data_IF_862454263121
#
_entry.id   IF_862454263121
#
_cell.length_a   1.000
_cell.length_b   1.000
_cell.length_c   1.000
_cell.angle_alpha   90.00
_cell.angle_beta   90.00
_cell.angle_gamma   90.00
#
_symmetry.space_group_name_H-M   'P 1'
#
loop_
_entity.id
_entity.type
_entity.pdbx_description
1 polymer ?
#
# COMPACT_ATOMS: atom_id res chain seq x y z
N UNK A 1 -3.85 -28.79 1.51
CA UNK A 1 -4.26 -29.74 0.35
C UNK A 1 -3.74 -29.16 -1.04
N UNK A 2 -4.05 -30.09 -1.68
CA UNK A 2 -3.36 -29.24 -3.48
C UNK A 2 -4.37 -29.07 -4.22
N UNK A 3 -4.49 -28.24 -5.62
CA UNK A 3 -5.35 -28.02 -6.36
C UNK A 3 -5.75 -29.01 -7.12
N UNK A 4 -5.42 -29.72 -7.61
CA UNK A 4 -5.90 -31.41 -7.95
C UNK A 4 -7.24 -31.88 -6.70
N UNK A 5 -6.30 -32.31 -5.21
CA UNK A 5 -7.67 -32.80 -4.81
C UNK A 5 -8.99 -31.90 -4.47
N UNK A 6 -8.48 -30.72 -4.36
CA UNK A 6 -9.71 -29.84 -4.29
C UNK A 6 -10.82 -30.02 -5.61
N UNK A 7 -10.33 -30.05 -6.93
CA UNK A 7 -11.11 -29.72 -7.84
C UNK A 7 -11.45 -31.50 -7.93
N UNK A 8 -10.78 -32.60 -7.41
CA UNK A 8 -11.54 -33.54 -7.94
C UNK A 8 -12.85 -33.43 -6.56
N UNK A 9 -12.65 -33.35 -5.23
CA UNK A 9 -13.62 -33.10 -4.79
C UNK A 9 -14.71 -32.39 -5.15
N UNK A 10 -14.70 -31.35 -6.17
CA UNK A 10 -15.78 -30.55 -6.56
C UNK A 10 -15.99 -31.59 -7.79
N UNK A 11 -15.86 -32.38 -8.36
CA UNK A 11 -15.96 -33.34 -9.72
C UNK A 11 -15.14 -32.32 -10.96
N UNK A 12 -14.73 -31.51 -10.87
CA UNK A 12 -14.60 -30.63 -11.82
C UNK A 12 -12.81 -31.01 -12.56
N UNK A 13 -12.29 -31.77 -11.93
CA UNK A 13 -10.96 -32.37 -12.53
C UNK A 13 -10.93 -33.08 -13.67
N UNK A 14 -10.05 -32.68 -14.81
CA UNK A 14 -9.75 -34.15 -15.72
C UNK A 14 -8.35 -34.35 -15.91
N UNK A 15 -8.23 -35.56 -16.31
CA UNK A 15 -6.70 -36.02 -16.47
C UNK A 15 -6.61 -35.41 -17.24
N UNK A 16 -5.15 -35.06 -17.12
CA UNK A 16 -4.09 -34.34 -18.42
C UNK A 16 -3.96 -32.67 -17.96
N UNK A 17 -4.97 -32.20 -17.05
CA UNK A 17 -5.05 -30.43 -17.15
C UNK A 17 -3.43 -30.33 -16.84
N UNK A 18 -3.19 -29.16 -17.39
CA UNK A 18 -1.57 -28.86 -16.65
C UNK A 18 -2.37 -27.35 -15.55
N UNK A 19 -1.51 -27.22 -14.39
CA UNK A 19 -1.26 -26.65 -13.28
C UNK A 19 -1.87 -25.42 -13.55
N UNK A 20 -0.94 -25.13 -14.30
CA UNK A 20 -1.17 -23.60 -15.07
C UNK A 20 -0.55 -23.19 -16.78
N UNK A 21 -1.35 -22.42 -17.14
CA UNK A 21 -0.78 -21.76 -18.97
C UNK A 21 0.34 -20.90 -18.55
N UNK A 22 0.84 -21.56 -19.82
CA UNK A 22 1.99 -20.72 -20.24
C UNK A 22 1.97 -19.17 -20.54
N UNK A 23 1.05 -18.82 -21.12
CA UNK A 23 0.26 -17.39 -21.36
C UNK A 23 -0.63 -16.79 -20.13
N UNK A 24 0.01 -15.58 -19.69
CA UNK A 24 -0.71 -15.24 -18.48
C UNK A 24 -2.26 -14.79 -18.60
N UNK A 25 -2.43 -14.93 -19.98
CA UNK A 25 -4.24 -14.47 -20.16
C UNK A 25 -4.40 -15.25 -20.89
N UNK A 26 -5.24 -16.61 -20.56
CA UNK A 26 -5.52 -17.65 -21.54
C UNK A 26 -7.02 -16.87 -21.28
N UNK A 27 -8.01 -16.95 -22.25
CA UNK A 27 -9.44 -17.24 -22.62
C UNK A 27 -10.39 -18.48 -22.36
N UNK A 28 -10.92 -18.69 -20.85
CA UNK A 28 -11.67 -20.00 -21.01
C UNK A 28 -11.41 -21.07 -19.27
N UNK A 29 -11.64 -21.95 -20.07
CA UNK A 29 -11.36 -23.38 -18.76
C UNK A 29 -9.93 -24.33 -19.18
N UNK A 30 -8.66 -22.97 -18.67
CA UNK A 30 -7.63 -23.44 -20.04
C UNK A 30 -6.80 -24.44 -18.99
N UNK A 31 -6.58 -24.38 -17.57
CA UNK A 31 -6.12 -24.85 -16.53
C UNK A 31 -6.60 -24.77 -15.20
N UNK A 32 -5.94 -26.15 -14.51
CA UNK A 32 -6.36 -25.74 -12.79
C UNK A 32 -6.91 -25.15 -12.38
N UNK A 33 -5.58 -23.86 -11.99
CA UNK A 33 -5.53 -22.93 -11.41
C UNK A 33 -6.88 -21.71 -12.16
N UNK A 34 -6.99 -21.79 -13.38
CA UNK A 34 -8.31 -21.29 -13.66
C UNK A 34 -9.63 -21.47 -13.26
N UNK A 35 -9.93 -22.40 -13.67
CA UNK A 35 -11.40 -23.16 -13.21
C UNK A 35 -11.30 -23.41 -11.78
N UNK A 36 -10.15 -23.08 -10.90
CA UNK A 36 -10.08 -23.51 -9.51
C UNK A 36 -10.43 -21.80 -8.98
N UNK A 37 -10.23 -20.75 -9.25
CA UNK A 37 -10.57 -19.25 -9.40
C UNK A 37 -12.01 -19.03 -9.68
N UNK A 38 -13.07 -19.61 -11.11
CA UNK A 38 -14.04 -19.27 -10.87
C UNK A 38 -15.04 -19.61 -10.00
N UNK A 39 -14.89 -20.52 -9.54
CA UNK A 39 -16.08 -20.74 -8.59
C UNK A 39 -16.65 -19.45 -7.32
N UNK A 40 -17.81 -18.98 -7.38
CA UNK A 40 -18.05 -18.38 -6.11
C UNK A 40 -17.81 -18.50 -5.26
N UNK A 41 -17.35 -19.61 -4.49
CA UNK A 41 -17.04 -19.03 -3.16
C UNK A 41 -15.56 -19.03 -2.57
N UNK A 42 -14.67 -18.98 -3.60
CA UNK A 42 -13.37 -18.19 -3.95
C UNK A 42 -13.53 -17.19 -4.18
N UNK A 43 -14.14 -16.49 -5.38
CA UNK A 43 -14.33 -14.89 -5.77
C UNK A 43 -15.04 -14.50 -4.47
N UNK A 44 -15.88 -14.50 -3.61
CA UNK A 44 -16.45 -14.11 -2.58
C UNK A 44 -15.71 -14.15 -1.39
N UNK A 45 -14.76 -15.51 -1.30
CA UNK A 45 -13.63 -15.26 -0.27
C UNK A 45 -12.98 -14.16 0.20
N UNK A 46 -13.63 -13.12 1.19
CA UNK A 46 -12.55 -12.18 1.47
C UNK A 46 -11.34 -13.12 2.63
N UNK A 47 -10.16 -12.21 2.23
CA UNK A 47 -9.10 -12.08 3.22
C UNK A 47 -9.53 -12.39 4.61
N UNK A 48 -8.68 -13.16 5.54
CA UNK A 48 -8.51 -13.16 6.97
C UNK A 48 -8.42 -11.58 7.83
N UNK A 49 -7.81 -11.25 6.62
CA UNK A 49 -7.37 -9.32 7.27
C UNK A 49 -8.56 -8.71 7.20
N UNK A 50 -8.74 -8.84 5.62
CA UNK A 50 -10.02 -7.90 5.21
C UNK A 50 -11.22 -8.42 6.24
N UNK A 51 -11.03 -9.25 6.32
CA UNK A 51 -12.86 -9.60 7.81
C UNK A 51 -12.44 -9.24 9.23
N UNK A 52 -11.54 -9.25 9.64
CA UNK A 52 -11.02 -8.83 10.92
C UNK A 52 -10.90 -7.31 10.64
N UNK A 53 -10.81 -6.65 9.64
CA UNK A 53 -10.84 -4.99 9.98
C UNK A 53 -12.03 -4.39 9.54
N UNK A 54 -13.07 -5.14 8.81
CA UNK A 54 -14.00 -4.88 8.50
C UNK A 54 -15.37 -5.25 9.65
N UNK A 55 -14.70 -6.37 10.44
CA UNK A 55 -15.53 -6.95 11.89
C UNK A 55 -15.42 -5.83 12.90
N UNK A 56 -13.76 -5.21 13.08
CA UNK A 56 -13.31 -4.07 13.78
C UNK A 56 -14.00 -2.50 13.36
N UNK A 57 -14.61 -2.21 12.45
CA UNK A 57 -15.51 -1.13 11.63
C UNK A 57 -14.12 -0.27 11.04
N UNK A 58 -13.06 -0.62 10.92
CA UNK A 58 -11.56 0.29 10.82
C UNK A 58 -11.60 0.24 8.98
N UNK A 59 -11.44 1.53 8.61
CA UNK A 59 -11.28 1.86 6.93
C UNK A 59 -9.90 1.92 6.66
N UNK A 60 -9.53 1.17 5.58
CA UNK A 60 -8.24 1.39 5.12
C UNK A 60 -7.93 2.27 4.05
N UNK A 61 -7.10 3.12 4.02
CA UNK A 61 -6.72 3.72 3.01
C UNK A 61 -5.58 2.58 2.56
N UNK A 62 -5.73 2.67 0.80
CA UNK A 62 -5.11 2.37 0.01
C UNK A 62 -4.34 3.27 -0.80
N UNK A 63 -2.57 2.87 -0.82
CA UNK A 63 -2.07 4.09 -1.65
C UNK A 63 -1.42 3.58 -3.45
N UNK A 64 -1.65 4.36 -3.95
CA UNK A 64 -1.09 3.47 -5.25
C UNK A 64 0.69 3.19 -4.54
N UNK A 65 0.50 2.00 -6.02
CA UNK A 65 1.83 1.07 -5.36
C UNK A 65 3.19 1.67 -5.89
N UNK A 66 4.48 2.27 -5.36
CA UNK A 66 5.42 2.66 -5.75
C UNK A 66 5.51 5.11 -5.34
N UNK A 67 4.08 4.79 -4.74
CA UNK A 67 4.42 6.19 -4.49
C UNK A 67 4.23 6.53 -2.77
N UNK A 68 5.94 6.49 -2.28
CA UNK A 68 5.83 6.17 -1.34
C UNK A 68 5.65 7.54 -0.21
N UNK A 69 6.02 9.10 -1.55
CA UNK A 69 5.57 10.42 -1.08
C UNK A 69 3.88 10.04 -0.91
N UNK A 70 3.15 9.46 -1.02
CA UNK A 70 1.65 9.94 -0.97
C UNK A 70 1.14 9.32 0.55
N UNK A 71 2.39 8.63 1.39
CA UNK A 71 2.19 7.62 2.39
C UNK A 71 2.38 8.53 3.64
N UNK A 72 1.51 9.29 4.27
CA UNK A 72 2.42 10.41 5.47
C UNK A 72 3.21 9.65 6.59
N UNK A 73 3.40 8.70 6.99
CA UNK A 73 4.21 8.13 8.24
C UNK A 73 5.43 7.85 7.82
N UNK A 74 5.62 8.09 6.44
CA UNK A 74 7.28 8.24 5.38
C UNK A 74 7.77 9.52 6.66
N UNK A 75 7.13 10.26 6.57
CA UNK A 75 7.64 12.03 6.80
C UNK A 75 7.57 11.59 8.19
N UNK A 76 6.59 10.85 8.94
CA UNK A 76 7.49 10.58 10.33
C UNK A 76 8.36 9.55 10.51
N UNK A 77 8.62 8.81 9.98
CA UNK A 77 9.52 7.95 10.00
C UNK A 77 11.05 8.19 9.78
N UNK A 78 10.78 9.28 8.80
CA UNK A 78 12.09 10.44 8.00
C UNK A 78 12.30 10.49 9.56
N UNK A 79 11.78 11.62 10.29
CA UNK A 79 12.16 12.41 11.82
C UNK A 79 12.72 11.42 13.04
N UNK A 80 11.68 10.43 13.04
CA UNK A 80 12.24 9.34 14.07
C UNK A 80 13.75 8.78 13.57
N UNK A 81 14.16 8.76 12.34
CA UNK A 81 15.55 7.94 12.25
C UNK A 81 16.54 8.76 12.12
N UNK A 82 16.18 10.19 11.95
CA UNK A 82 17.05 11.46 11.85
C UNK A 82 17.49 12.04 13.21
N UNK A 83 16.18 11.94 14.44
CA UNK A 83 16.35 11.46 15.76
C UNK A 83 17.17 11.00 16.27
N UNK A 84 17.17 9.52 15.91
CA UNK A 84 17.45 8.41 16.60
C UNK A 84 18.90 8.65 15.83
N UNK A 85 19.26 8.32 14.98
CA UNK A 85 20.88 8.68 13.86
C UNK A 85 21.97 9.99 14.88
N UNK A 86 20.96 11.22 15.67
CA UNK A 86 21.61 12.13 16.25
C UNK A 86 22.23 11.70 17.47
N UNK A 87 20.97 11.02 18.02
CA UNK A 87 20.85 10.87 19.72
C UNK A 87 21.79 8.94 19.89
N UNK A 88 22.00 8.57 18.85
CA UNK A 88 22.70 7.02 18.77
C UNK A 88 23.63 7.07 19.39
N UNK A 89 23.92 6.21 20.88
CA UNK A 89 25.22 6.13 21.39
C UNK A 89 25.09 4.57 20.95
N UNK A 90 25.03 3.83 20.17
CA UNK A 90 25.03 2.52 19.82
C UNK A 90 23.82 1.46 20.36
N UNK A 91 23.13 2.46 20.94
CA UNK A 91 21.56 1.22 22.05
C UNK A 91 20.95 1.68 21.07
N UNK A 92 20.25 0.87 19.96
CA UNK A 92 18.89 1.04 19.68
C UNK A 92 17.72 0.82 19.96
N UNK A 93 17.55 -0.23 21.05
CA UNK A 93 16.50 -0.29 21.45
C UNK A 93 15.86 0.70 23.00
N UNK A 94 16.65 1.25 23.17
CA UNK A 94 16.38 2.38 23.55
C UNK A 94 16.27 3.33 23.61
N UNK A 95 17.13 3.82 22.15
CA UNK A 95 16.49 5.22 21.45
C UNK A 95 15.55 5.69 20.75
N UNK A 96 15.01 4.13 19.80
CA UNK A 96 13.95 3.84 19.56
C UNK A 96 12.64 4.64 20.08
N UNK A 97 12.01 4.02 20.86
CA UNK A 97 10.82 5.00 21.71
C UNK A 97 10.85 5.74 22.09
N UNK A 98 11.89 6.34 22.33
CA UNK A 98 12.61 8.30 22.98
C UNK A 98 12.36 8.89 21.52
N UNK A 99 12.69 8.45 20.10
CA UNK A 99 12.63 9.10 19.03
C UNK A 99 11.58 8.94 18.68
N UNK A 100 10.52 8.20 19.02
CA UNK A 100 9.14 7.74 18.26
C UNK A 100 8.12 9.51 18.70
N UNK A 101 8.44 9.59 20.10
CA UNK A 101 7.92 10.33 21.43
C UNK A 101 8.53 11.71 20.76
N UNK A 102 9.48 11.70 20.21
CA UNK A 102 10.22 12.91 19.76
C UNK A 102 9.34 13.61 19.03
N UNK A 103 8.56 13.21 17.87
CA UNK A 103 7.68 14.14 16.95
C UNK A 103 6.47 14.50 17.40
N UNK A 104 6.70 15.94 17.31
CA UNK A 104 5.26 16.89 17.80
C UNK A 104 4.37 15.59 17.45
N UNK A 105 3.02 15.87 17.97
CA UNK A 105 1.37 15.44 17.28
C UNK A 105 1.10 16.77 16.30
N UNK A 106 1.63 17.62 16.25
CA UNK A 106 1.27 18.87 15.52
C UNK A 106 1.85 18.57 14.04
N UNK A 107 3.14 18.31 14.17
CA UNK A 107 4.07 17.84 12.77
C UNK A 107 3.49 16.68 12.03
N UNK A 108 2.86 16.29 12.68
CA UNK A 108 2.14 14.53 12.20
C UNK A 108 1.11 15.35 11.52
N UNK A 109 0.37 15.75 12.09
CA UNK A 109 -0.76 16.69 11.29
C UNK A 109 -0.44 17.54 10.25
N UNK A 110 0.62 18.29 10.35
CA UNK A 110 1.37 18.48 9.21
C UNK A 110 1.34 17.52 8.30
N UNK A 111 2.68 16.82 8.56
CA UNK A 111 2.15 15.75 7.10
C UNK A 111 1.04 15.03 6.75
N UNK A 112 0.16 15.09 7.33
CA UNK A 112 -1.05 14.34 6.63
C UNK A 112 -1.12 15.54 5.28
N UNK A 113 -1.33 16.71 6.17
CA UNK A 113 -2.04 18.00 5.51
C UNK A 113 -1.36 17.91 4.06
N UNK A 114 0.13 17.89 4.05
CA UNK A 114 0.92 17.49 2.96
C UNK A 114 0.82 16.56 1.90
N UNK A 115 0.39 15.57 2.20
CA UNK A 115 0.57 14.77 1.33
C UNK A 115 -1.06 14.73 1.03
N UNK A 116 -2.23 15.03 1.63
CA UNK A 116 -3.47 15.40 0.91
C UNK A 116 -3.20 16.07 -0.10
N UNK A 117 -2.41 17.46 0.26
CA UNK A 117 -1.93 18.24 -1.60
C UNK A 117 -1.30 17.62 -2.08
N UNK A 118 -0.53 17.08 -2.35
CA UNK A 118 0.04 16.72 -3.13
C UNK A 118 -0.58 15.28 -3.77
N UNK A 119 -1.65 14.52 -2.96
CA UNK A 119 -2.36 13.39 -3.52
C UNK A 119 -3.77 14.28 -4.48
N UNK A 120 -3.94 15.05 -4.22
CA UNK A 120 -5.04 15.81 -4.94
C UNK A 120 -4.09 16.60 -6.55
N UNK A 121 -2.80 17.01 -6.32
CA UNK A 121 -2.25 17.30 -7.44
C UNK A 121 -1.96 16.11 -8.46
N UNK A 122 -1.82 14.46 -7.90
CA UNK A 122 -1.48 13.32 -8.55
C UNK A 122 -2.96 13.21 -9.17
N UNK A 123 -4.44 13.29 -8.51
CA UNK A 123 -5.43 13.30 -8.98
C UNK A 123 -5.79 13.85 -9.91
N UNK A 124 -4.96 15.58 -10.44
CA UNK A 124 -5.37 16.40 -11.07
C UNK A 124 -4.88 16.63 -12.42
N UNK A 125 -3.34 16.19 -12.65
CA UNK A 125 -2.22 16.01 -13.33
C UNK A 125 -2.92 14.73 -14.36
N UNK A 126 -2.49 14.71 -15.91
CA UNK A 126 -2.39 13.36 -16.78
C UNK A 126 -0.74 13.13 -16.12
N UNK A 127 -0.97 11.47 -15.87
CA UNK A 127 0.56 11.03 -15.47
C UNK A 127 1.30 11.34 -16.76
N UNK A 128 1.58 11.80 -17.61
CA UNK A 128 2.28 11.89 -19.17
C UNK A 128 3.17 13.29 -18.98
N UNK A 129 3.28 14.21 -18.16
CA UNK A 129 3.43 15.41 -18.17
C UNK A 129 3.79 16.03 -16.41
N UNK A 130 4.75 15.69 -15.94
CA UNK A 130 5.38 15.61 -14.52
C UNK A 130 5.44 16.93 -14.12
N UNK A 131 5.15 18.20 -14.51
CA UNK A 131 5.72 19.68 -13.91
C UNK A 131 5.35 20.17 -12.84
N UNK A 132 4.13 19.52 -12.26
CA UNK A 132 3.65 20.05 -11.17
C UNK A 132 4.23 19.26 -9.85
N UNK A 133 4.58 18.20 -10.35
CA UNK A 133 5.45 16.82 -9.29
C UNK A 133 7.11 17.41 -8.89
N UNK A 134 7.44 17.59 -10.50
CA UNK A 134 8.82 18.73 -9.82
C UNK A 134 9.07 19.78 -8.78
N UNK A 135 8.10 20.63 -9.01
CA UNK A 135 7.87 21.76 -7.93
C UNK A 135 7.94 21.30 -6.70
N UNK A 136 6.85 20.07 -6.17
CA UNK A 136 6.94 19.53 -4.91
C UNK A 136 8.37 18.83 -4.20
N UNK A 137 8.72 18.37 -4.91
CA UNK A 137 9.97 17.07 -4.72
C UNK A 137 11.44 18.42 -4.48
N UNK A 138 11.62 19.39 -4.99
CA UNK A 138 12.16 20.40 -4.84
C UNK A 138 12.74 20.74 -3.19
N UNK A 139 13.52 20.99 -3.08
CA UNK A 139 14.43 21.14 -1.42
C UNK A 139 14.18 22.48 -1.26
N UNK A 140 13.57 23.40 -1.90
CA UNK A 140 13.01 24.67 -2.13
C UNK A 140 11.90 25.40 -1.66
N UNK A 141 12.48 25.83 -0.90
CA UNK A 141 10.81 26.46 0.06
C UNK A 141 9.92 26.86 -0.82
N UNK A 142 9.19 26.26 -0.96
CA UNK A 142 7.33 26.37 -1.58
C UNK A 142 6.94 27.81 -0.82
N UNK A 143 7.19 28.85 -1.18
CA UNK A 143 6.15 29.98 -0.95
C UNK A 143 4.69 29.79 -0.59
N UNK A 144 4.19 29.56 0.96
CA UNK A 144 3.36 29.58 1.11
C UNK A 144 2.21 31.27 0.71
N UNK A 145 1.53 30.82 -0.12
CA UNK A 145 0.00 31.83 -0.55
C UNK A 145 -0.08 31.81 0.60
N UNK A 146 -0.85 33.23 0.77
CA UNK A 146 -1.40 33.53 2.25
C UNK A 146 -2.91 33.39 2.55
N UNK A 147 -2.98 32.50 1.17
CA UNK A 147 -4.86 31.48 1.68
C UNK A 147 -4.18 30.31 1.65
N UNK A 148 -3.23 29.93 2.66
CA UNK A 148 -2.60 28.46 3.06
C UNK A 148 -3.05 28.28 4.51
N UNK A 149 -3.86 28.92 5.29
CA UNK A 149 -4.25 29.16 6.44
C UNK A 149 -5.71 29.11 7.16
#
# INVERSE_FOLDING_TARGET
KGIEVILGERGLWTDGWKLECSKPQCEGCCCAHRILSQPDDFQQQKGKLQEMIELTGHKIIFHPKFHCELNWIEYYWGQVKRYAYKNCEHNYLQIIPVALASVNPLTIRLFYARVQRITKAYCQEPLSDSKGYEEYLSHCRIRHLKDDF
#
